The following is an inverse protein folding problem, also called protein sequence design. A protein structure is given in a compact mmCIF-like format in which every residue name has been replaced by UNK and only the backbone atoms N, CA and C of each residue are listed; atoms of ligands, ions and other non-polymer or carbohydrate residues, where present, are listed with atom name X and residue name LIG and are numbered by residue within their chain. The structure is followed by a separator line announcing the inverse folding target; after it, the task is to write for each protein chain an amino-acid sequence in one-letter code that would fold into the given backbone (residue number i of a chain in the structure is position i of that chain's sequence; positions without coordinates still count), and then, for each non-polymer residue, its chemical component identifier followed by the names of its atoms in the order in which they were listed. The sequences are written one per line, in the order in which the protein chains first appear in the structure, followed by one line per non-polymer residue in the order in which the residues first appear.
data_IF_373525851868
#
_entry.id   IF_373525851868
#
_cell.length_a   1.000
_cell.length_b   1.000
_cell.length_c   1.000
_cell.angle_alpha   90.00
_cell.angle_beta   90.00
_cell.angle_gamma   90.00
#
_symmetry.space_group_name_H-M   'P 1'
#
loop_
_entity.id
_entity.type
_entity.pdbx_description
1 polymer ?
#
# COMPACT_ATOMS: atom_id res chain seq x y z
N UNK A 1 23.98 11.08 -20.86
CA UNK A 1 22.94 10.54 -20.81
C UNK A 1 23.26 8.98 -20.08
N UNK A 2 23.22 9.30 -18.53
CA UNK A 2 23.27 8.11 -17.97
C UNK A 2 21.81 7.60 -17.38
N UNK A 3 21.43 6.33 -18.18
CA UNK A 3 20.68 5.69 -17.27
C UNK A 3 20.99 4.73 -16.33
N UNK A 4 19.97 5.13 -15.06
CA UNK A 4 20.78 4.59 -13.93
C UNK A 4 19.53 3.18 -13.60
N UNK A 5 20.17 2.13 -14.02
CA UNK A 5 19.22 1.13 -13.93
C UNK A 5 19.26 0.94 -12.51
N UNK A 6 18.40 1.05 -12.22
CA UNK A 6 17.52 0.50 -10.89
C UNK A 6 17.92 -0.76 -10.59
N UNK A 7 18.42 -1.47 -9.63
CA UNK A 7 19.37 -2.41 -9.50
C UNK A 7 18.21 -2.84 -8.34
N UNK A 8 16.93 -3.97 -8.56
CA UNK A 8 16.11 -4.67 -8.09
C UNK A 8 16.39 -5.81 -7.04
N UNK A 9 16.60 -5.24 -5.73
CA UNK A 9 17.02 -6.03 -4.70
C UNK A 9 15.53 -6.81 -4.78
N UNK A 10 15.68 -8.32 -4.81
CA UNK A 10 14.66 -9.45 -4.71
C UNK A 10 14.11 -9.51 -2.76
N UNK A 11 13.87 -9.10 -2.73
CA UNK A 11 13.28 -8.93 -1.28
C UNK A 11 12.64 -10.28 -1.12
N UNK A 12 13.51 -11.50 -0.83
CA UNK A 12 13.45 -12.98 -0.48
C UNK A 12 12.37 -12.57 0.27
N UNK A 13 11.28 -13.23 0.33
CA UNK A 13 10.20 -13.65 0.80
C UNK A 13 10.03 -14.53 1.26
N UNK A 14 10.80 -14.41 2.64
CA UNK A 14 11.23 -15.76 3.89
C UNK A 14 9.22 -16.69 3.66
N UNK A 15 9.81 -17.87 2.98
CA UNK A 15 8.74 -19.07 3.01
C UNK A 15 8.67 -19.62 4.47
N UNK A 16 7.22 -19.04 4.57
CA UNK A 16 6.52 -19.35 6.18
C UNK A 16 6.18 -20.80 5.15
N UNK A 17 6.78 -22.15 5.93
CA UNK A 17 6.60 -23.26 5.52
C UNK A 17 5.04 -23.69 5.91
N UNK A 18 4.19 -24.22 4.96
CA UNK A 18 3.10 -24.83 4.80
C UNK A 18 2.34 -24.63 3.15
N UNK A 19 2.50 -25.81 2.92
CA UNK A 19 1.64 -25.98 1.46
C UNK A 19 1.54 -25.21 1.17
N UNK A 20 1.93 -24.43 -0.11
CA UNK A 20 1.53 -24.00 -1.11
C UNK A 20 0.27 -23.30 -1.70
N UNK A 21 -0.14 -22.56 -1.10
CA UNK A 21 -0.97 -21.37 -1.33
C UNK A 21 -0.06 -19.62 -0.66
N UNK A 22 0.19 -18.93 -1.61
CA UNK A 22 0.39 -17.41 -1.14
C UNK A 22 -0.76 -16.82 -0.67
N UNK A 23 -1.56 -17.12 0.31
CA UNK A 23 -3.14 -17.34 0.66
C UNK A 23 -3.07 -15.24 1.03
N UNK A 24 -3.07 -14.68 -0.02
CA UNK A 24 -4.24 -13.28 0.10
C UNK A 24 -5.10 -13.53 1.08
N UNK A 25 -4.96 -12.89 2.12
CA UNK A 25 -6.41 -13.20 2.91
C UNK A 25 -7.79 -13.77 2.37
N UNK A 26 -7.88 -14.82 2.54
CA UNK A 26 -8.67 -15.93 2.26
C UNK A 26 -10.19 -15.27 3.31
N UNK A 27 -11.44 -15.88 2.55
CA UNK A 27 -12.59 -15.99 3.13
C UNK A 27 -12.24 -15.85 5.03
N UNK A 28 -11.74 -17.22 5.39
CA UNK A 28 -11.28 -17.33 6.57
C UNK A 28 -10.80 -16.59 7.36
N UNK A 29 -10.24 -15.14 6.84
CA UNK A 29 -9.55 -14.26 7.45
C UNK A 29 -10.13 -13.28 7.55
N UNK A 30 -10.97 -12.54 6.33
CA UNK A 30 -11.75 -11.51 5.85
C UNK A 30 -13.23 -11.56 6.32
N UNK A 31 -13.98 -12.59 6.33
CA UNK A 31 -15.38 -12.63 6.38
C UNK A 31 -15.93 -13.46 7.56
N UNK A 32 -15.73 -13.04 8.57
CA UNK A 32 -16.32 -13.82 9.83
C UNK A 32 -17.66 -14.25 10.16
N UNK A 33 -18.44 -13.76 8.88
CA UNK A 33 -19.66 -13.79 8.49
C UNK A 33 -20.20 -15.02 7.89
N UNK A 34 -19.01 -15.67 6.91
CA UNK A 34 -19.31 -16.86 6.19
C UNK A 34 -19.86 -16.41 4.63
N UNK A 35 -19.97 -14.94 4.45
CA UNK A 35 -20.72 -14.45 3.35
C UNK A 35 -20.40 -14.98 2.09
N UNK A 36 -18.65 -15.41 1.77
CA UNK A 36 -18.18 -15.68 0.97
C UNK A 36 -17.36 -17.53 1.07
N UNK A 37 -17.68 -18.20 0.56
CA UNK A 37 -17.02 -19.76 0.54
C UNK A 37 -15.80 -19.45 0.14
N UNK A 38 -14.91 -20.60 0.01
CA UNK A 38 -13.98 -20.82 -0.52
C UNK A 38 -13.76 -21.59 -2.15
N UNK A 39 -15.09 -21.59 -2.25
CA UNK A 39 -15.67 -22.51 -3.73
C UNK A 39 -15.89 -21.14 -5.00
N UNK A 40 -16.39 -20.11 -4.16
CA UNK A 40 -16.79 -18.90 -4.56
C UNK A 40 -15.87 -18.08 -5.13
N UNK A 41 -14.71 -17.89 -4.23
CA UNK A 41 -13.79 -17.28 -3.78
C UNK A 41 -12.60 -17.88 -5.63
N UNK A 42 -12.51 -19.29 -5.32
CA UNK A 42 -11.71 -19.88 -6.35
C UNK A 42 -12.06 -19.65 -7.94
N UNK A 43 -13.11 -20.06 -7.92
CA UNK A 43 -14.15 -19.37 -8.72
C UNK A 43 -13.58 -17.86 -9.30
N UNK A 44 -13.67 -17.47 -8.27
CA UNK A 44 -13.63 -15.88 -9.25
C UNK A 44 -12.17 -15.78 -8.89
N UNK A 45 -10.82 -16.20 -8.54
CA UNK A 45 -9.75 -16.00 -8.93
C UNK A 45 -9.13 -16.49 -9.56
N UNK A 46 -9.88 -18.08 -10.22
CA UNK A 46 -10.03 -18.63 -11.81
C UNK A 46 -10.36 -17.47 -12.90
N UNK A 47 -11.30 -16.97 -12.67
CA UNK A 47 -11.83 -16.13 -14.00
C UNK A 47 -11.39 -14.75 -13.89
N UNK A 48 -10.22 -14.48 -12.93
CA UNK A 48 -9.83 -13.19 -12.92
C UNK A 48 -8.12 -13.30 -12.21
N UNK A 49 -7.32 -13.77 -12.58
CA UNK A 49 -6.24 -14.36 -12.34
C UNK A 49 -5.89 -12.90 -11.63
N UNK A 50 -4.83 -12.96 -10.53
CA UNK A 50 -4.07 -12.16 -9.60
C UNK A 50 -3.17 -11.10 -10.77
N UNK A 51 -2.46 -11.70 -11.80
CA UNK A 51 -1.55 -11.44 -12.74
C UNK A 51 -0.07 -10.45 -12.09
N UNK A 52 0.25 -11.08 -11.12
CA UNK A 52 1.47 -9.85 -10.45
C UNK A 52 0.93 -8.64 -9.98
N UNK A 53 -0.57 -8.45 -9.12
CA UNK A 53 -1.28 -7.27 -9.04
C UNK A 53 -0.32 -6.59 -8.19
N UNK A 54 0.45 -7.31 -6.82
CA UNK A 54 0.89 -6.49 -6.00
C UNK A 54 2.22 -5.64 -5.86
N UNK A 55 2.71 -6.73 -7.82
CA UNK A 55 3.59 -5.24 -8.00
C UNK A 55 3.04 -4.48 -8.71
N UNK A 56 2.14 -4.35 -9.25
CA UNK A 56 1.66 -3.36 -10.53
C UNK A 56 0.57 -2.27 -9.36
N UNK A 57 0.36 -2.43 -7.76
CA UNK A 57 -0.41 -2.13 -6.78
C UNK A 57 0.80 -1.09 -6.66
N UNK A 58 2.24 -1.69 -6.35
CA UNK A 58 2.99 -0.94 -5.26
C UNK A 58 3.73 0.14 -6.76
N UNK A 59 4.00 -0.60 -8.03
CA UNK A 59 4.47 0.53 -8.71
C UNK A 59 3.35 1.83 -9.25
N UNK A 60 2.10 1.77 -8.99
CA UNK A 60 1.16 2.87 -9.23
C UNK A 60 1.27 3.50 -8.05
N UNK A 61 1.43 3.24 -7.01
CA UNK A 61 1.65 4.21 -5.53
C UNK A 61 2.75 4.47 -5.66
N UNK A 62 3.91 3.70 -5.67
CA UNK A 62 5.28 4.79 -5.87
C UNK A 62 4.92 6.06 -7.09
N UNK A 63 4.18 5.67 -8.23
CA UNK A 63 4.14 6.47 -8.78
C UNK A 63 3.12 7.81 -8.82
N UNK A 64 2.13 7.23 -7.97
CA UNK A 64 1.29 8.52 -7.69
C UNK A 64 2.55 10.12 -6.43
N UNK A 65 3.27 9.11 -5.94
CA UNK A 65 4.23 9.81 -5.07
C UNK A 65 5.06 10.51 -5.72
N UNK A 66 5.71 9.93 -6.88
CA UNK A 66 6.71 10.83 -7.70
C UNK A 66 5.64 12.03 -8.73
N UNK A 67 4.39 11.64 -8.83
CA UNK A 67 3.73 12.88 -9.79
C UNK A 67 3.08 13.04 -9.20
N UNK A 68 2.67 13.29 -8.44
CA UNK A 68 1.15 13.90 -7.30
C UNK A 68 1.71 13.68 -6.11
N UNK A 69 2.55 14.69 -5.40
CA UNK A 69 3.11 13.92 -3.80
C UNK A 69 2.30 14.45 -3.16
N UNK A 70 1.94 16.06 -3.47
CA UNK A 70 1.19 16.69 -2.51
C UNK A 70 -0.52 16.53 -2.00
N UNK A 71 -0.90 14.93 -3.10
CA UNK A 71 -2.25 14.60 -2.83
C UNK A 71 -2.29 13.08 -2.10
N UNK A 72 -0.99 12.74 -1.60
CA UNK A 72 -0.29 11.25 -1.01
C UNK A 72 0.51 11.43 0.19
N UNK A 73 0.34 13.02 1.18
CA UNK A 73 0.96 12.72 2.17
C UNK A 73 0.26 12.55 3.38
N UNK A 74 -1.53 12.79 3.14
CA UNK A 74 -2.39 12.95 4.04
C UNK A 74 -3.18 11.58 4.38
N UNK A 75 -2.71 10.20 3.44
CA UNK A 75 -3.37 9.37 3.20
C UNK A 75 -1.91 7.92 3.40
N UNK A 76 -2.79 6.91 3.00
CA UNK A 76 -2.17 5.20 2.99
C UNK A 76 -1.26 5.66 1.82
N UNK A 77 -1.06 5.90 0.71
CA UNK A 77 -0.19 5.78 -0.07
C UNK A 77 1.27 6.48 0.10
N UNK A 78 1.04 7.97 1.18
CA UNK A 78 1.82 8.01 1.66
C UNK A 78 3.51 7.02 2.09
N UNK A 79 2.80 6.26 2.83
CA UNK A 79 3.54 5.33 3.62
C UNK A 79 4.31 4.44 2.29
N UNK A 80 3.79 3.81 1.21
CA UNK A 80 4.10 3.20 -0.02
C UNK A 80 5.37 4.52 -0.02
N UNK A 81 5.42 5.68 -0.45
CA UNK A 81 6.41 6.68 -0.81
C UNK A 81 7.53 6.91 -0.41
N UNK A 82 7.26 7.11 1.57
CA UNK A 82 8.44 6.67 2.79
C UNK A 82 9.41 5.55 2.21
N UNK A 83 8.54 4.70 1.97
CA UNK A 83 9.41 2.97 1.84
C UNK A 83 9.91 2.79 0.53
N UNK A 84 9.58 3.31 -0.50
CA UNK A 84 9.89 2.69 -1.78
C UNK A 84 10.44 3.86 -2.68
N UNK A 85 10.52 5.41 -2.51
CA UNK A 85 10.49 6.44 -3.68
C UNK A 85 11.52 7.18 -2.98
N UNK A 86 12.76 7.45 -3.50
CA UNK A 86 14.10 7.99 -2.91
C UNK A 86 13.15 9.44 -2.65
N UNK A 87 13.89 10.48 -1.80
CA UNK A 87 13.68 11.48 -1.24
C UNK A 87 12.21 12.05 -1.19
N UNK A 88 11.65 11.26 -1.00
CA UNK A 88 9.87 10.84 -0.44
C UNK A 88 10.11 11.16 1.17
N UNK A 89 9.26 12.18 1.86
CA UNK A 89 9.04 12.59 3.30
C UNK A 89 7.70 13.07 3.24
N UNK A 90 7.02 12.74 4.28
CA UNK A 90 6.29 12.97 4.78
C UNK A 90 6.04 14.21 5.63
N UNK A 91 7.05 14.50 6.54
CA UNK A 91 7.65 15.10 6.96
C UNK A 91 7.43 16.72 6.82
N UNK A 92 6.95 17.49 7.85
CA UNK A 92 6.08 18.85 7.35
C UNK A 92 4.84 18.93 6.23
N UNK A 93 4.49 17.95 6.14
CA UNK A 93 3.08 17.86 5.12
C UNK A 93 2.03 17.03 5.87
N UNK A 94 2.45 16.84 6.78
CA UNK A 94 1.23 15.87 7.42
C UNK A 94 0.19 16.82 7.92
N UNK A 95 -0.90 15.98 8.09
CA UNK A 95 -2.58 17.15 8.33
C UNK A 95 -2.44 17.33 9.87
N UNK A 96 -1.94 16.10 10.36
CA UNK A 96 -1.66 16.24 11.58
C UNK A 96 -0.86 17.39 12.55
N UNK A 97 0.28 17.57 11.54
CA UNK A 97 1.17 18.96 11.80
C UNK A 97 0.47 20.27 11.56
N UNK A 98 -0.20 19.96 10.57
CA UNK A 98 -1.02 21.79 10.08
C UNK A 98 -1.78 21.81 11.65
N UNK A 99 -2.83 20.86 12.24
CA UNK A 99 -3.90 20.71 13.14
C UNK A 99 -3.15 21.22 14.59
N UNK A 100 -1.65 20.70 14.73
CA UNK A 100 -1.07 20.87 16.14
C UNK A 100 -0.97 22.73 16.00
N UNK A 101 -0.90 23.19 15.12
CA UNK A 101 -0.38 24.68 15.14
C UNK A 101 -1.77 25.55 15.33
N UNK A 102 -2.99 24.94 15.42
CA UNK A 102 -4.41 25.83 15.60
C UNK A 102 -4.34 25.40 16.56
N UNK A 103 -4.60 26.89 17.80
CA UNK A 103 -4.76 27.61 18.97
C UNK A 103 -6.50 27.23 18.78
N UNK A 104 -7.39 26.89 18.83
CA UNK A 104 -8.59 26.70 18.67
C UNK A 104 -9.50 26.57 19.99
N UNK A 105 -8.34 25.56 20.92
CA UNK A 105 -9.18 25.45 22.24
C UNK A 105 -8.33 26.60 23.49
N UNK A 106 -7.92 28.10 23.09
CA UNK A 106 -7.58 29.12 23.39
C UNK A 106 -8.59 30.13 23.33
N UNK A 107 -9.40 29.97 22.23
CA UNK A 107 -9.92 31.16 21.56
C UNK A 107 -11.78 30.90 22.06
N UNK A 108 -11.79 32.34 23.17
CA UNK A 108 -12.95 32.17 23.60
C UNK A 108 -13.97 32.51 22.73
N UNK A 109 -15.23 31.73 23.02
CA UNK A 109 -16.34 31.53 21.86
C UNK A 109 -17.72 32.83 22.02
#
# INVERSE_FOLDING_TARGET
MFLTKIRFQESDSRKTKGEGKTVSAGPDRTDPAGILTWDEYDAITKAYPRLGLMSEVKEVMCGFCRTKPATTYDNTVGEWGEMFVEGYSRDGHRTAELLLTCDLDEREV
#
